data_IF_878555897438
#
_entry.id   IF_878555897438
#
_cell.length_a   1.000
_cell.length_b   1.000
_cell.length_c   1.000
_cell.angle_alpha   90.00
_cell.angle_beta   90.00
_cell.angle_gamma   90.00
#
_symmetry.space_group_name_H-M   'P 1'
#
loop_
_entity.id
_entity.type
_entity.pdbx_description
1 polymer ?
#
# COMPACT_ATOMS: atom_id res chain seq x y z
N UNK A 1 36.42 67.70 23.61
CA UNK A 1 37.12 66.81 24.99
C UNK A 1 37.54 65.09 24.14
N UNK A 2 38.08 64.66 23.30
CA UNK A 2 39.78 64.21 23.82
C UNK A 2 39.81 63.34 24.54
N UNK A 3 40.35 61.70 23.88
CA UNK A 3 40.70 61.10 23.74
C UNK A 3 42.29 61.11 24.60
N UNK A 4 42.36 59.87 25.57
CA UNK A 4 43.55 59.43 25.78
C UNK A 4 44.04 57.72 26.35
N UNK A 5 44.73 57.25 25.37
CA UNK A 5 45.61 56.08 25.32
C UNK A 5 46.57 56.07 26.03
N UNK A 6 47.55 55.01 26.49
CA UNK A 6 48.87 54.79 26.79
C UNK A 6 49.04 54.27 27.86
N UNK A 7 49.80 53.30 28.67
CA UNK A 7 51.08 52.27 28.26
C UNK A 7 51.45 51.13 28.99
N UNK A 8 51.73 50.34 28.13
CA UNK A 8 52.69 49.36 28.97
C UNK A 8 53.90 49.49 30.54
N UNK A 9 54.04 48.22 31.06
CA UNK A 9 55.01 47.56 30.71
C UNK A 9 54.82 46.87 32.30
N UNK A 10 55.18 45.38 31.94
CA UNK A 10 56.48 44.70 32.68
C UNK A 10 56.66 44.85 34.44
N UNK A 11 56.71 43.64 35.11
CA UNK A 11 57.24 42.97 35.74
C UNK A 11 56.71 41.64 36.45
N UNK A 12 57.80 40.67 36.65
CA UNK A 12 57.16 39.45 36.85
C UNK A 12 57.59 38.93 37.91
N UNK A 13 56.91 38.52 38.78
CA UNK A 13 57.32 37.60 40.23
C UNK A 13 56.78 36.54 40.16
N UNK A 14 56.98 35.48 39.99
CA UNK A 14 57.04 34.08 39.83
C UNK A 14 56.37 33.43 41.56
N UNK A 15 55.42 33.51 42.00
CA UNK A 15 55.79 32.20 43.52
C UNK A 15 54.85 31.24 42.52
N UNK A 16 55.84 30.54 43.01
CA UNK A 16 55.04 28.99 42.74
C UNK A 16 54.46 28.36 43.88
N UNK A 17 52.83 28.77 43.53
CA UNK A 17 52.10 27.66 45.06
C UNK A 17 51.68 26.62 44.48
N UNK A 18 52.62 25.34 44.78
CA UNK A 18 51.57 24.25 43.70
C UNK A 18 50.17 24.19 45.01
N UNK A 19 49.09 24.62 43.97
CA UNK A 19 47.93 23.66 44.82
C UNK A 19 47.30 23.05 43.97
N UNK A 20 47.40 21.02 44.55
CA UNK A 20 47.04 20.47 44.28
C UNK A 20 45.50 20.03 43.89
N UNK A 21 44.93 20.16 42.65
CA UNK A 21 43.23 19.79 42.48
C UNK A 21 42.47 18.93 43.40
N UNK A 22 42.26 19.11 44.60
CA UNK A 22 41.29 18.66 45.02
C UNK A 22 39.81 18.04 44.29
N UNK A 23 39.88 17.23 43.37
CA UNK A 23 38.78 17.13 42.31
C UNK A 23 37.43 16.04 43.10
N UNK A 24 37.04 17.25 43.18
CA UNK A 24 35.27 16.48 44.27
C UNK A 24 34.53 16.43 42.87
N UNK A 25 34.67 14.68 42.85
CA UNK A 25 33.48 14.53 41.69
C UNK A 25 31.87 14.87 42.56
N UNK A 26 31.37 15.71 42.13
CA UNK A 26 30.16 15.74 42.48
C UNK A 26 29.44 14.65 41.56
N UNK A 27 29.27 13.15 42.48
CA UNK A 27 28.38 12.87 42.02
C UNK A 27 26.64 13.19 41.34
N UNK A 28 26.30 13.99 40.09
CA UNK A 28 25.35 13.62 40.19
C UNK A 28 24.10 12.64 40.03
N UNK A 29 22.95 12.93 40.48
CA UNK A 29 21.99 12.20 40.90
C UNK A 29 21.86 11.35 39.66
N UNK A 30 22.08 9.92 38.91
CA UNK A 30 21.17 8.99 38.14
C UNK A 30 19.97 9.05 37.77
N UNK A 31 19.02 9.96 37.24
CA UNK A 31 18.06 9.92 37.03
C UNK A 31 17.60 8.50 36.00
N UNK A 32 16.98 8.25 36.91
CA UNK A 32 16.19 6.53 36.55
C UNK A 32 15.77 6.45 35.62
N UNK A 33 15.80 6.69 34.18
CA UNK A 33 15.05 6.58 33.11
C UNK A 33 14.25 5.19 33.18
N UNK A 34 13.31 5.26 33.80
CA UNK A 34 12.08 4.00 33.28
C UNK A 34 11.74 3.85 32.09
N UNK A 35 12.87 2.43 31.90
CA UNK A 35 12.61 1.65 30.46
C UNK A 35 11.20 1.35 30.59
N UNK A 36 10.14 2.07 30.21
CA UNK A 36 9.22 1.53 29.75
C UNK A 36 9.21 0.70 28.69
N UNK A 37 9.69 -0.51 28.96
CA UNK A 37 9.65 -1.91 27.68
C UNK A 37 7.50 -1.54 26.47
N UNK A 38 8.01 -0.93 25.96
CA UNK A 38 6.62 -1.18 25.05
C UNK A 38 6.81 -2.44 24.84
N UNK A 39 5.49 -3.03 25.28
CA UNK A 39 5.10 -4.67 25.33
C UNK A 39 5.20 -4.90 24.13
N UNK A 40 5.20 -5.99 23.94
CA UNK A 40 4.80 -6.61 22.19
C UNK A 40 4.00 -6.67 21.68
N UNK A 41 4.05 -6.23 20.18
CA UNK A 41 2.66 -5.95 19.32
C UNK A 41 1.97 -7.32 19.50
N UNK A 42 0.91 -7.56 20.23
CA UNK A 42 0.09 -8.82 20.15
C UNK A 42 0.08 -9.64 18.66
N UNK A 43 0.29 -8.85 17.71
CA UNK A 43 0.28 -9.62 16.38
C UNK A 43 1.57 -10.73 16.33
N UNK A 44 2.51 -10.23 17.02
CA UNK A 44 3.94 -11.64 16.93
C UNK A 44 3.69 -12.28 17.66
N UNK A 45 2.75 -12.56 18.67
CA UNK A 45 2.59 -13.82 19.49
C UNK A 45 1.40 -14.41 18.64
N UNK A 46 0.36 -13.98 17.84
CA UNK A 46 -0.49 -14.57 16.98
C UNK A 46 0.47 -14.95 15.98
N UNK A 47 1.01 -14.71 15.69
CA UNK A 47 1.88 -14.91 14.28
C UNK A 47 2.26 -16.28 14.65
N UNK A 48 3.23 -16.61 15.59
CA UNK A 48 4.49 -17.29 16.40
C UNK A 48 3.08 -18.47 16.62
N UNK A 49 2.05 -18.63 17.41
CA UNK A 49 0.70 -19.28 17.86
C UNK A 49 0.66 -20.51 16.24
N UNK A 50 0.11 -19.07 15.18
CA UNK A 50 -0.48 -19.65 13.81
C UNK A 50 1.11 -20.63 13.48
N UNK A 51 2.36 -19.85 13.42
CA UNK A 51 3.46 -21.12 12.75
C UNK A 51 3.52 -22.13 13.45
N UNK A 52 3.33 -22.19 14.58
CA UNK A 52 4.00 -23.28 15.51
C UNK A 52 2.30 -24.26 14.61
N UNK A 53 0.84 -24.04 14.60
CA UNK A 53 0.17 -25.17 14.08
C UNK A 53 0.42 -24.71 12.72
N UNK A 54 1.04 -24.46 11.91
CA UNK A 54 1.20 -24.69 11.05
C UNK A 54 2.75 -25.74 10.53
N UNK A 55 3.83 -25.64 10.90
CA UNK A 55 4.75 -26.41 11.70
C UNK A 55 4.12 -28.49 11.51
N UNK A 56 3.09 -28.43 12.31
CA UNK A 56 1.90 -29.69 12.34
C UNK A 56 1.13 -30.17 11.13
N UNK A 57 0.71 -28.74 10.60
CA UNK A 57 -0.28 -28.97 9.53
C UNK A 57 -0.20 -27.64 8.39
N UNK A 58 0.66 -28.03 7.45
CA UNK A 58 1.03 -26.96 6.37
C UNK A 58 0.09 -26.23 5.55
N UNK A 59 -0.90 -26.80 5.22
CA UNK A 59 -1.79 -26.96 4.65
C UNK A 59 -3.55 -26.56 5.57
N UNK A 60 -3.14 -25.94 6.91
CA UNK A 60 -4.31 -26.13 8.12
C UNK A 60 -5.08 -24.22 7.79
N UNK A 61 -6.18 -24.17 6.65
CA UNK A 61 -6.76 -22.86 6.70
C UNK A 61 -6.30 -22.00 7.75
N UNK A 62 -7.21 -22.27 8.95
CA UNK A 62 -7.30 -21.53 9.82
C UNK A 62 -5.85 -20.87 10.25
N UNK A 63 -5.53 -21.42 10.11
CA UNK A 63 -3.96 -21.08 10.94
C UNK A 63 -3.00 -20.13 9.56
N UNK A 64 -3.25 -20.50 8.87
CA UNK A 64 -2.75 -19.42 7.19
C UNK A 64 -3.07 -18.70 7.14
N UNK A 65 -4.82 -18.39 7.43
CA UNK A 65 -5.50 -17.18 7.56
C UNK A 65 -4.99 -16.38 8.45
N UNK A 66 -4.65 -16.79 9.82
CA UNK A 66 -4.46 -16.16 11.46
C UNK A 66 -3.04 -15.57 11.13
N UNK A 67 -2.53 -16.47 10.51
CA UNK A 67 -0.84 -15.56 10.06
C UNK A 67 -0.70 -15.02 9.28
N UNK A 68 -1.71 -15.34 8.13
CA UNK A 68 -2.02 -13.79 7.20
C UNK A 68 -2.35 -12.59 7.80
N UNK A 69 -3.68 -12.61 8.44
CA UNK A 69 -3.71 -11.22 9.20
C UNK A 69 -2.96 -10.47 10.29
N UNK A 70 -2.37 -11.66 10.86
CA UNK A 70 -1.23 -11.17 11.77
C UNK A 70 -0.11 -10.73 11.17
N UNK A 71 0.41 -10.92 10.01
CA UNK A 71 1.35 -10.65 9.22
C UNK A 71 1.20 -9.26 8.42
N UNK A 72 0.09 -8.57 8.35
CA UNK A 72 -0.54 -7.39 7.89
C UNK A 72 -1.02 -6.32 8.74
N UNK A 73 -1.02 -7.04 10.40
CA UNK A 73 -0.80 -6.08 11.78
C UNK A 73 0.81 -5.75 12.06
N UNK A 74 1.63 -6.50 11.20
CA UNK A 74 2.99 -6.29 11.63
C UNK A 74 3.60 -5.41 10.34
N UNK A 75 2.39 -5.28 9.14
CA UNK A 75 3.29 -4.06 8.40
C UNK A 75 3.66 -5.22 7.29
N UNK A 76 3.86 -6.57 7.30
CA UNK A 76 4.33 -7.72 6.44
C UNK A 76 3.66 -8.17 5.49
N UNK A 77 3.54 -7.19 4.45
CA UNK A 77 2.45 -7.38 3.16
C UNK A 77 2.71 -8.41 2.37
N UNK A 78 4.14 -8.84 2.09
CA UNK A 78 4.71 -9.37 1.32
C UNK A 78 4.49 -11.20 2.36
N UNK A 79 4.85 -11.50 3.14
CA UNK A 79 4.50 -12.62 4.06
C UNK A 79 2.91 -12.58 4.26
N UNK A 80 1.96 -11.73 4.77
CA UNK A 80 1.12 -11.69 4.39
C UNK A 80 0.46 -12.48 3.17
N UNK A 81 0.86 -11.93 2.12
CA UNK A 81 0.55 -12.54 0.97
C UNK A 81 0.64 -14.20 0.57
N UNK A 82 1.79 -14.42 1.20
CA UNK A 82 2.47 -15.49 0.93
C UNK A 82 1.47 -16.68 2.12
N UNK A 83 0.70 -16.20 2.75
CA UNK A 83 -0.09 -16.93 3.70
C UNK A 83 -1.30 -17.48 3.16
N UNK A 84 -1.94 -16.12 2.72
CA UNK A 84 -3.28 -16.31 1.58
C UNK A 84 -3.18 -17.07 0.32
N UNK A 85 -2.32 -16.42 -0.30
CA UNK A 85 -1.88 -17.18 -1.51
C UNK A 85 -2.16 -19.07 -1.64
N UNK A 86 -1.28 -19.21 -0.17
CA UNK A 86 -1.58 -20.73 -0.03
C UNK A 86 -3.02 -21.07 0.74
N UNK A 87 -3.18 -20.45 1.35
CA UNK A 87 -4.49 -20.57 1.92
C UNK A 87 -6.03 -20.63 1.00
N UNK A 88 -5.28 -19.89 -0.26
CA UNK A 88 -6.34 -19.78 -1.23
C UNK A 88 -6.19 -20.97 -2.47
N UNK A 89 -4.91 -21.51 -2.73
CA UNK A 89 -4.75 -22.76 -2.78
C UNK A 89 -5.18 -23.93 -2.26
N UNK A 90 -6.09 -24.16 -1.31
CA UNK A 90 -6.28 -25.13 -0.48
C UNK A 90 -8.17 -24.87 -0.02
N UNK A 91 -8.59 -23.72 -0.11
CA UNK A 91 -9.79 -23.52 0.04
C UNK A 91 -10.11 -21.94 -0.99
N UNK A 92 -10.22 -22.82 -2.18
CA UNK A 92 -10.33 -20.98 -2.98
C UNK A 92 -11.57 -20.07 -2.84
N UNK A 93 -12.40 -21.23 -2.46
CA UNK A 93 -14.22 -20.13 -1.87
C UNK A 93 -14.39 -19.58 -0.33
N UNK A 94 -13.31 -19.72 0.07
CA UNK A 94 -13.15 -19.32 1.62
C UNK A 94 -13.02 -17.95 2.15
N UNK A 95 -14.27 -17.49 2.13
CA UNK A 95 -14.50 -15.77 2.13
C UNK A 95 -13.59 -15.14 3.23
N UNK A 96 -12.73 -15.57 4.29
CA UNK A 96 -11.88 -15.60 4.93
C UNK A 96 -10.94 -15.23 4.33
N UNK A 97 -10.64 -15.96 3.48
CA UNK A 97 -9.13 -15.97 2.27
C UNK A 97 -9.14 -14.78 1.51
N UNK A 98 -10.70 -15.14 0.42
CA UNK A 98 -11.08 -13.62 0.37
C UNK A 98 -11.02 -12.80 0.35
N UNK A 99 -11.11 -12.01 2.07
CA UNK A 99 -11.31 -11.11 2.42
C UNK A 99 -9.51 -10.61 2.51
N UNK A 100 -9.08 -11.57 3.02
CA UNK A 100 -7.62 -11.68 3.72
C UNK A 100 -7.17 -10.94 2.28
N UNK A 101 -6.97 -11.47 1.07
CA UNK A 101 -6.13 -11.21 -0.47
C UNK A 101 -7.05 -9.47 -0.41
N UNK A 102 -8.23 -9.33 -0.22
CA UNK A 102 -8.56 -8.04 -0.31
C UNK A 102 -7.82 -6.76 0.55
N UNK A 103 -7.58 -7.61 1.51
CA UNK A 103 -7.06 -6.29 2.10
C UNK A 103 -4.73 -6.37 1.84
N UNK A 104 -4.23 -7.30 1.20
CA UNK A 104 -3.20 -7.46 0.94
C UNK A 104 -3.58 -6.36 -0.43
N UNK A 105 -4.54 -6.79 -1.57
CA UNK A 105 -4.31 -6.09 -2.84
C UNK A 105 -4.58 -4.08 -2.45
N UNK A 106 -5.40 -4.21 -1.10
CA UNK A 106 -5.51 -2.41 -0.61
C UNK A 106 -4.33 -2.59 -0.11
N UNK A 107 -3.28 -2.96 0.53
CA UNK A 107 -1.88 -2.48 0.86
C UNK A 107 -1.34 -2.14 -0.39
N UNK A 108 -1.19 -3.13 -1.64
CA UNK A 108 0.03 -3.27 -2.79
C UNK A 108 -0.50 -2.38 -3.93
N UNK A 109 -1.78 -1.48 -3.52
CA UNK A 109 -2.52 -0.30 -4.66
C UNK A 109 -3.70 -1.12 -5.47
N UNK A 110 -3.75 -2.68 -5.77
CA UNK A 110 -4.32 -2.76 -6.51
C UNK A 110 -5.85 -3.08 -5.91
N UNK A 111 -6.97 -1.66 -6.20
CA UNK A 111 -8.28 -1.71 -5.65
C UNK A 111 -8.98 -2.55 -6.23
N UNK A 112 -8.75 -2.69 -7.54
CA UNK A 112 -10.06 -3.28 -8.50
C UNK A 112 -10.22 -4.71 -7.43
N UNK A 113 -9.22 -5.41 -7.65
CA UNK A 113 -9.01 -6.71 -7.13
C UNK A 113 -9.48 -6.49 -5.56
N UNK A 114 -9.01 -5.87 -5.08
CA UNK A 114 -8.99 -5.73 -3.74
C UNK A 114 -10.67 -5.87 -2.98
N UNK A 115 -11.46 -4.75 -4.53
CA UNK A 115 -12.86 -4.13 -4.56
C UNK A 115 -13.90 -5.74 -4.80
N UNK A 116 -13.18 -6.35 -5.40
CA UNK A 116 -14.09 -7.68 -6.42
C UNK A 116 -13.43 -8.35 -5.06
N UNK A 117 -12.81 -8.66 -4.31
CA UNK A 117 -12.38 -9.51 -3.22
C UNK A 117 -13.34 -9.49 -2.31
N UNK A 118 -13.48 -8.89 -1.72
CA UNK A 118 -13.98 -7.63 -0.52
C UNK A 118 -15.65 -8.29 -0.98
N UNK A 119 -16.28 -8.21 -2.46
CA UNK A 119 -17.44 -8.38 -2.59
C UNK A 119 -17.50 -10.28 -2.51
N UNK A 120 -16.43 -10.69 -3.04
CA UNK A 120 -16.83 -12.23 -3.22
C UNK A 120 -16.44 -12.23 -1.46
N UNK A 121 -16.22 -12.15 -0.61
CA UNK A 121 -15.95 -12.73 0.49
C UNK A 121 -17.11 -12.06 1.33
N UNK A 122 -17.30 -11.06 1.13
CA UNK A 122 -19.08 -11.08 1.83
C UNK A 122 -20.40 -11.74 1.11
N UNK A 123 -20.28 -12.10 -0.14
CA UNK A 123 -21.12 -13.16 -0.60
C UNK A 123 -20.66 -14.30 -0.12
N UNK A 124 -19.72 -15.08 0.56
CA UNK A 124 -19.07 -16.10 1.18
C UNK A 124 -19.59 -15.90 2.45
N UNK A 125 -20.38 -14.78 3.16
CA UNK A 125 -21.05 -14.79 4.44
C UNK A 125 -20.46 -13.98 5.04
N UNK A 126 -18.97 -13.61 4.82
CA UNK A 126 -18.14 -12.68 5.90
C UNK A 126 -18.85 -11.43 6.50
N UNK A 127 -18.91 -11.20 7.41
CA UNK A 127 -19.17 -9.85 7.87
C UNK A 127 -17.78 -9.24 7.31
N UNK A 128 -17.76 -7.35 6.49
CA UNK A 128 -16.92 -6.55 6.09
C UNK A 128 -16.76 -5.56 7.36
N UNK A 129 -17.78 -5.87 8.39
CA UNK A 129 -17.70 -4.67 9.67
C UNK A 129 -16.57 -4.38 9.74
N UNK A 130 -15.42 -5.53 10.32
CA UNK A 130 -14.24 -5.30 10.64
C UNK A 130 -13.23 -4.43 9.57
N UNK A 131 -13.83 -4.23 8.80
CA UNK A 131 -12.59 -3.94 7.76
C UNK A 131 -13.47 -2.44 7.01
N UNK A 132 -14.27 -1.97 6.92
CA UNK A 132 -14.47 -1.31 6.30
C UNK A 132 -13.97 0.33 6.14
N UNK A 133 -12.96 0.47 6.74
CA UNK A 133 -12.27 1.33 6.66
C UNK A 133 -11.07 1.31 5.57
N UNK A 134 -10.77 0.01 5.60
CA UNK A 134 -9.84 -0.76 4.31
C UNK A 134 -10.45 -0.54 3.03
N UNK A 135 -12.48 -1.31 2.78
CA UNK A 135 -13.09 -0.92 1.80
C UNK A 135 -12.70 0.65 1.36
N UNK A 136 -13.26 1.37 2.44
CA UNK A 136 -13.60 2.68 2.25
C UNK A 136 -11.75 3.44 1.17
N UNK A 137 -10.92 2.53 1.80
CA UNK A 137 -9.41 2.95 1.22
C UNK A 137 -9.49 2.61 -0.11
N UNK A 138 -9.61 1.30 -0.34
CA UNK A 138 -9.95 0.76 -1.54
C UNK A 138 -10.77 1.71 -2.77
N UNK A 139 -12.25 2.02 -1.90
CA UNK A 139 -12.82 3.09 -2.60
C UNK A 139 -12.32 4.25 -3.26
N UNK A 140 -11.64 5.28 -2.42
CA UNK A 140 -10.58 6.13 -2.32
C UNK A 140 -9.53 5.73 -3.31
N UNK A 141 -9.11 4.48 -3.84
CA UNK A 141 -8.12 4.17 -4.52
C UNK A 141 -8.26 4.65 -6.08
N UNK A 142 -10.08 4.07 -5.82
CA UNK A 142 -10.51 4.10 -7.14
C UNK A 142 -11.39 5.67 -7.80
N UNK A 143 -11.06 6.62 -7.05
CA UNK A 143 -11.85 7.64 -7.38
C UNK A 143 -13.32 7.70 -6.74
N UNK A 144 -13.45 6.62 -5.87
CA UNK A 144 -15.44 6.72 -5.97
C UNK A 144 -15.22 7.52 -3.84
N UNK A 145 -14.59 8.70 -3.79
CA UNK A 145 -14.52 9.37 -2.36
C UNK A 145 -16.19 9.19 -2.03
N UNK A 146 -17.06 9.53 -2.37
CA UNK A 146 -18.29 9.54 -1.92
C UNK A 146 -19.01 8.14 -1.35
N UNK A 147 -18.16 6.77 -1.56
CA UNK A 147 -18.16 5.64 -1.37
C UNK A 147 -17.70 5.52 -0.01
N UNK A 148 -16.16 5.77 -0.14
CA UNK A 148 -15.02 6.12 1.35
C UNK A 148 -15.69 6.97 2.69
N UNK A 149 -15.87 8.41 1.88
CA UNK A 149 -16.67 8.59 3.31
C UNK A 149 -17.60 8.20 3.99
N UNK A 150 -18.60 7.40 3.33
CA UNK A 150 -19.78 6.94 3.70
C UNK A 150 -19.06 5.45 4.95
N UNK A 151 -18.41 4.51 3.96
CA UNK A 151 -17.46 3.63 4.93
C UNK A 151 -16.46 3.85 6.19
N UNK A 152 -15.68 4.91 5.89
CA UNK A 152 -14.92 5.17 7.23
C UNK A 152 -15.71 6.33 7.90
N UNK A 153 -16.97 6.56 7.71
CA UNK A 153 -18.00 7.43 9.07
C UNK A 153 -18.20 6.43 9.71
N UNK A 154 -18.61 4.93 8.81
CA UNK A 154 -19.46 3.77 9.62
C UNK A 154 -18.40 3.58 10.64
N UNK A 155 -17.04 3.21 10.00
CA UNK A 155 -16.21 2.61 11.04
C UNK A 155 -15.45 3.32 11.97
N UNK A 156 -15.86 5.30 11.96
CA UNK A 156 -15.52 5.42 13.29
C UNK A 156 -16.76 5.54 14.14
N UNK A 157 -17.58 5.43 14.27
CA UNK A 157 -18.93 4.84 14.80
C UNK A 157 -18.27 3.49 15.70
N UNK A 158 -17.80 3.14 15.47
CA UNK A 158 -17.03 1.58 16.39
C UNK A 158 -16.06 2.04 16.77
N UNK A 159 -14.98 2.51 16.43
CA UNK A 159 -13.45 2.77 16.97
C UNK A 159 -12.88 4.27 15.82
N UNK A 160 -12.83 5.36 16.88
CA UNK A 160 -12.47 6.39 16.56
C UNK A 160 -10.72 5.94 16.50
N UNK A 161 -10.27 5.89 15.52
CA UNK A 161 -8.83 5.72 15.14
C UNK A 161 -7.95 6.96 14.07
N UNK A 162 -6.95 7.53 14.99
CA UNK A 162 -6.39 8.66 13.87
C UNK A 162 -6.08 8.29 12.61
N UNK A 163 -6.18 7.11 12.10
CA UNK A 163 -5.46 6.75 10.73
C UNK A 163 -7.18 6.54 10.14
N UNK A 164 -8.34 6.44 10.55
CA UNK A 164 -8.98 6.54 9.47
C UNK A 164 -9.39 7.95 9.52
N UNK A 165 -9.46 8.44 10.65
CA UNK A 165 -10.09 10.42 10.44
C UNK A 165 -9.25 10.83 9.66
N UNK A 166 -7.62 10.71 9.67
CA UNK A 166 -6.59 11.47 8.63
C UNK A 166 -7.04 11.10 6.83
N UNK A 167 -7.38 9.49 6.85
CA UNK A 167 -7.92 9.25 5.62
C UNK A 167 -9.16 9.93 5.36
N UNK A 168 -10.42 9.80 6.11
CA UNK A 168 -11.37 10.44 5.78
C UNK A 168 -11.43 12.16 5.15
N UNK A 169 -10.21 12.47 6.36
CA UNK A 169 -9.84 14.04 5.77
C UNK A 169 -9.34 14.07 4.54
N UNK A 170 -8.44 13.24 3.94
CA UNK A 170 -7.82 13.54 2.89
C UNK A 170 -9.23 13.02 2.04
N UNK A 171 -9.89 12.19 1.99
CA UNK A 171 -11.17 11.64 1.13
C UNK A 171 -11.84 12.99 0.86
N UNK A 172 -12.32 13.64 1.93
CA UNK A 172 -12.92 15.26 1.73
C UNK A 172 -12.05 16.22 0.59
N UNK A 173 -11.04 16.25 1.55
CA UNK A 173 -9.82 17.03 0.12
C UNK A 173 -9.70 16.41 -1.40
N UNK A 174 -9.98 15.52 -1.74
CA UNK A 174 -9.93 14.65 -3.01
C UNK A 174 -11.28 14.77 -3.36
N UNK A 175 -12.10 14.66 -3.21
CA UNK A 175 -13.60 15.09 -3.53
C UNK A 175 -14.05 16.87 -3.69
N UNK A 176 -13.42 17.80 -3.23
CA UNK A 176 -13.52 19.14 -3.30
C UNK A 176 -14.16 19.90 -2.03
N UNK A 177 -13.70 18.97 -1.12
CA UNK A 177 -14.64 19.81 0.23
C UNK A 177 -13.59 19.61 0.75
N UNK A 178 -12.53 21.39 1.06
CA UNK A 178 -11.71 21.47 1.95
C UNK A 178 -11.80 21.93 3.47
N UNK A 179 -13.31 22.70 3.69
CA UNK A 179 -14.11 22.52 4.50
C UNK A 179 -14.36 21.80 5.69
N UNK A 180 -14.81 20.67 5.12
CA UNK A 180 -15.07 18.94 5.82
C UNK A 180 -13.55 18.76 5.91
N UNK A 181 -12.71 18.53 5.43
CA UNK A 181 -11.03 18.05 5.53
C UNK A 181 -10.55 18.57 6.53
N UNK A 182 -10.88 20.07 6.74
CA UNK A 182 -9.75 20.74 7.88
C UNK A 182 -10.60 20.35 9.22
N UNK A 183 -12.19 20.27 8.74
CA UNK A 183 -12.88 20.04 9.96
C UNK A 183 -12.66 19.01 10.76
N UNK A 184 -12.83 17.63 10.37
CA UNK A 184 -12.46 16.59 10.72
C UNK A 184 -11.12 16.26 11.00
N UNK A 185 -10.36 16.86 10.95
CA UNK A 185 -8.81 16.95 11.05
C UNK A 185 -8.50 17.46 12.00
N UNK A 186 -9.43 18.62 12.92
CA UNK A 186 -9.25 19.43 13.93
C UNK A 186 -8.50 18.90 15.28
N UNK A 187 -9.65 17.91 15.34
CA UNK A 187 -8.91 17.50 16.97
C UNK A 187 -7.62 16.61 16.77
N UNK A 188 -6.86 15.96 15.66
CA UNK A 188 -5.66 15.52 15.74
C UNK A 188 -4.64 16.89 15.57
N UNK A 189 -4.76 17.99 15.07
CA UNK A 189 -4.28 19.02 14.63
C UNK A 189 -3.72 19.37 16.08
N UNK A 190 -5.00 19.88 17.30
CA UNK A 190 -5.19 20.73 18.32
C UNK A 190 -4.03 19.58 19.23
N UNK A 191 -4.11 18.14 19.01
CA UNK A 191 -3.00 17.40 19.96
C UNK A 191 -1.48 17.27 18.64
N UNK A 192 -1.38 17.94 18.08
CA UNK A 192 -0.20 18.13 17.67
C UNK A 192 0.13 16.89 16.52
N UNK A 193 -0.52 16.43 16.09
CA UNK A 193 -0.27 14.75 15.46
C UNK A 193 0.28 15.43 13.75
N UNK A 194 1.70 14.76 14.30
CA UNK A 194 2.94 14.79 13.01
C UNK A 194 1.57 14.35 11.72
N UNK A 195 1.52 13.22 11.91
CA UNK A 195 0.77 12.65 10.63
C UNK A 195 -0.40 13.60 10.41
N UNK A 196 -1.21 13.96 11.02
CA UNK A 196 -2.70 14.95 10.45
C UNK A 196 -1.72 16.23 9.98
N UNK A 197 -0.74 16.47 10.39
CA UNK A 197 -0.13 17.81 9.48
C UNK A 197 0.62 17.51 8.33
N UNK A 198 1.15 16.42 8.06
CA UNK A 198 1.13 15.94 6.90
C UNK A 198 0.06 15.37 5.91
N UNK A 199 -1.28 15.05 6.96
CA UNK A 199 -2.21 15.13 6.00
C UNK A 199 -2.61 16.42 5.22
N UNK A 200 -2.49 17.62 6.20
CA UNK A 200 -3.33 18.97 5.75
C UNK A 200 -2.46 19.37 4.10
N UNK A 201 -0.92 18.92 4.80
CA UNK A 201 0.10 19.52 3.40
C UNK A 201 -0.62 18.83 2.33
N UNK A 202 -1.18 17.64 2.45
CA UNK A 202 -1.46 17.04 0.89
C UNK A 202 -2.57 17.70 0.31
N UNK A 203 -3.63 17.65 1.51
CA UNK A 203 -5.01 18.51 1.61
C UNK A 203 -4.83 19.58 0.82
N UNK A 204 -4.18 20.13 1.42
CA UNK A 204 -3.78 21.74 0.74
C UNK A 204 -3.04 21.72 -0.74
N UNK A 205 -2.20 20.75 -1.09
CA UNK A 205 -1.60 20.36 -2.11
C UNK A 205 -2.60 19.83 -3.41
N UNK A 206 -4.00 19.07 -2.82
CA UNK A 206 -4.83 18.72 -3.53
C UNK A 206 -5.54 19.61 -3.79
N UNK A 207 -5.82 20.70 -3.11
CA UNK A 207 -6.85 22.07 -3.63
C UNK A 207 -5.78 23.11 -4.43
N UNK A 208 -4.59 22.59 -4.94
CA UNK A 208 -4.02 23.69 -5.77
C UNK A 208 -3.38 24.76 -4.67
N UNK A 209 -2.68 24.57 -3.80
CA UNK A 209 -1.95 25.41 -2.94
C UNK A 209 -0.86 24.94 -2.36
N UNK A 210 -0.15 24.26 -3.10
CA UNK A 210 1.43 23.46 -2.86
C UNK A 210 2.18 24.59 -2.14
N UNK A 211 2.44 25.50 -2.52
CA UNK A 211 3.20 26.62 -1.45
C UNK A 211 3.12 26.44 -0.22
N UNK A 212 1.64 26.60 0.19
CA UNK A 212 1.01 26.60 1.22
C UNK A 212 1.17 25.35 2.39
N UNK A 213 1.17 23.92 1.23
CA UNK A 213 1.49 22.62 1.81
C UNK A 213 2.84 22.57 1.91
N UNK A 214 3.61 23.34 1.61
CA UNK A 214 5.33 23.45 1.72
C UNK A 214 5.69 23.91 2.85
N UNK A 215 5.25 24.69 2.71
CA UNK A 215 5.00 26.09 3.95
C UNK A 215 4.55 24.78 5.37
N UNK A 216 3.89 24.52 5.62
CA UNK A 216 3.26 24.06 6.97
C UNK A 216 3.80 22.74 7.04
N UNK A 217 5.02 21.74 5.75
CA UNK A 217 5.31 20.45 6.17
C UNK A 217 6.92 20.88 6.77
N UNK A 218 7.65 22.34 6.14
CA UNK A 218 8.52 22.56 6.57
C UNK A 218 8.83 23.23 8.41
N UNK A 219 7.12 24.02 8.46
CA UNK A 219 6.52 24.18 9.60
C UNK A 219 7.11 23.39 11.08
N UNK A 220 6.24 22.45 10.42
CA UNK A 220 5.36 21.72 11.49
C UNK A 220 6.19 19.74 11.43
N UNK A 221 6.87 19.71 10.16
CA UNK A 221 7.49 18.16 10.21
C UNK A 221 9.14 18.28 10.29
N UNK A 222 9.49 17.18 10.72
CA UNK A 222 11.09 17.00 10.63
C UNK A 222 11.48 17.88 9.01
N UNK A 223 12.59 18.44 9.04
CA UNK A 223 13.29 18.62 8.28
C UNK A 223 13.60 18.25 6.66
N UNK A 224 14.23 17.04 6.90
CA UNK A 224 14.80 15.59 6.15
C UNK A 224 13.35 15.14 5.87
N UNK A 225 12.14 15.22 6.47
CA UNK A 225 10.64 14.40 5.97
C UNK A 225 10.00 15.69 5.12
N UNK A 226 9.99 16.84 5.13
CA UNK A 226 9.71 18.34 4.55
C UNK A 226 10.33 18.08 3.10
N UNK A 227 11.49 18.27 3.16
CA UNK A 227 12.64 18.45 1.79
C UNK A 227 12.06 17.54 0.96
N UNK A 228 11.70 15.89 1.63
CA UNK A 228 11.38 14.83 0.49
C UNK A 228 9.99 15.00 -0.15
N UNK A 229 9.07 15.50 1.04
CA UNK A 229 7.75 15.64 0.43
C UNK A 229 7.32 16.77 -0.40
N UNK A 230 8.44 17.80 -0.39
CA UNK A 230 7.93 19.29 -1.26
C UNK A 230 8.16 19.17 -2.90
N UNK A 231 8.64 18.06 -3.33
CA UNK A 231 8.38 17.56 -5.04
C UNK A 231 7.05 16.90 -5.13
N UNK A 232 6.70 16.06 -4.24
CA UNK A 232 5.20 14.88 -3.94
C UNK A 232 4.39 16.27 -3.97
N UNK A 233 4.30 17.06 -3.04
CA UNK A 233 3.28 18.14 -2.85
C UNK A 233 2.78 18.87 -4.30
N UNK A 234 4.02 19.85 -4.65
CA UNK A 234 3.77 20.03 -6.37
C UNK A 234 3.23 19.11 -7.73
N UNK A 235 3.22 17.85 -7.61
CA UNK A 235 2.57 16.85 -8.40
C UNK A 235 1.30 17.26 -8.30
N UNK A 236 0.46 16.95 -6.69
CA UNK A 236 -0.77 16.65 -6.45
C UNK A 236 -1.85 17.45 -7.05
N UNK A 237 -1.57 18.49 -7.54
CA UNK A 237 -2.78 19.27 -8.62
C UNK A 237 -2.21 18.37 -9.73
N UNK A 238 -1.98 17.87 -10.47
CA UNK A 238 -1.80 17.18 -11.73
C UNK A 238 -2.58 15.90 -11.46
N UNK A 239 -2.81 15.42 -10.25
CA UNK A 239 -3.09 13.97 -10.54
C UNK A 239 -4.79 13.99 -10.68
N UNK A 240 -5.42 12.67 -10.95
CA UNK A 240 -6.50 12.13 -11.01
C UNK A 240 -6.99 12.14 -9.28
N UNK A 241 -7.95 11.99 -9.02
CA UNK A 241 -8.60 11.77 -7.83
C UNK A 241 -8.13 10.45 -7.36
N UNK A 242 -8.29 9.42 -7.75
CA UNK A 242 -7.50 8.17 -7.96
C UNK A 242 -6.17 8.08 -7.65
N UNK A 243 -5.26 8.58 -8.33
CA UNK A 243 -4.07 9.18 -8.28
C UNK A 243 -3.72 9.68 -6.96
N UNK A 244 -4.43 10.53 -6.42
CA UNK A 244 -4.12 11.51 -5.36
C UNK A 244 -4.32 10.47 -4.41
N UNK A 245 -5.62 9.77 -4.20
CA UNK A 245 -5.43 8.79 -3.22
C UNK A 245 -4.68 7.89 -2.86
N UNK A 246 -3.86 7.07 -3.63
CA UNK A 246 -2.86 6.53 -4.25
C UNK A 246 -1.58 7.01 -3.90
N UNK A 247 -1.16 8.53 -3.73
CA UNK A 247 0.16 9.05 -3.56
C UNK A 247 0.04 9.65 -2.52
N UNK A 248 -1.15 9.65 -1.84
CA UNK A 248 -1.16 10.83 -0.10
C UNK A 248 -1.22 9.09 0.85
N UNK A 249 -2.07 8.19 0.28
CA UNK A 249 -2.30 7.15 1.18
C UNK A 249 -1.24 6.20 1.10
N UNK A 250 -0.86 5.78 0.23
CA UNK A 250 0.02 4.69 -0.12
C UNK A 250 1.50 4.88 -0.62
N UNK A 251 1.99 6.11 -0.91
CA UNK A 251 3.11 6.92 -1.23
C UNK A 251 3.59 6.87 -2.43
N UNK A 252 2.37 6.04 -3.21
CA UNK A 252 3.06 5.62 -4.28
C UNK A 252 2.22 6.42 -5.20
N UNK A 253 3.39 7.10 -6.18
CA UNK A 253 3.64 8.27 -7.28
C UNK A 253 3.21 7.08 -8.57
N UNK A 254 2.40 7.75 -9.70
CA UNK A 254 2.04 7.50 -10.95
C UNK A 254 3.71 7.50 -12.12
N UNK A 255 3.93 6.40 -12.68
CA UNK A 255 5.17 7.33 -13.88
C UNK A 255 5.08 8.90 -14.29
N UNK A 256 5.99 9.95 -14.82
CA UNK A 256 5.20 11.32 -15.41
C UNK A 256 4.28 11.31 -16.51
N UNK A 257 4.52 10.14 -17.58
CA UNK A 257 3.38 9.90 -18.69
C UNK A 257 2.08 9.25 -18.08
N UNK A 258 1.99 9.03 -17.13
CA UNK A 258 0.60 8.95 -16.79
C UNK A 258 -0.34 9.42 -15.81
N UNK A 259 0.62 10.73 -15.20
CA UNK A 259 -0.02 11.54 -14.47
C UNK A 259 -1.18 12.40 -15.14
N UNK A 260 -2.52 12.15 -14.70
CA UNK A 260 -3.95 12.84 -14.69
C UNK A 260 -4.66 11.91 -15.97
N UNK A 261 -3.97 10.81 -15.99
CA UNK A 261 -4.65 10.16 -16.95
C UNK A 261 -4.68 8.35 -15.87
N UNK A 262 -6.18 8.45 -15.69
CA UNK A 262 -6.24 7.05 -15.65
C UNK A 262 -6.19 5.35 -16.12
N UNK A 263 -6.14 4.59 -16.01
CA UNK A 263 -6.66 3.16 -16.92
C UNK A 263 -7.91 3.30 -17.25
N UNK A 264 -8.56 2.67 -18.05
CA UNK A 264 -9.86 2.95 -18.50
C UNK A 264 -10.44 1.90 -17.69
N UNK A 265 -10.07 0.97 -17.01
CA UNK A 265 -11.04 0.09 -15.99
C UNK A 265 -11.17 1.35 -14.16
N UNK A 266 -9.89 1.65 -14.02
CA UNK A 266 -9.88 2.98 -13.08
C UNK A 266 -11.58 4.02 -13.24
N UNK A 267 -10.89 4.26 -14.59
CA UNK A 267 -12.12 5.55 -15.16
C UNK A 267 -13.61 4.81 -15.18
N UNK A 268 -13.64 3.99 -15.36
CA UNK A 268 -15.29 2.83 -15.29
C UNK A 268 -15.74 2.80 -14.00
N UNK A 269 -14.82 2.73 -13.12
CA UNK A 269 -14.98 2.34 -11.39
C UNK A 269 -15.42 3.78 -11.00
N UNK A 270 -14.49 5.02 -11.34
CA UNK A 270 -14.64 5.88 -11.28
C UNK A 270 -16.20 7.29 -11.43
N UNK A 271 -16.65 6.97 -12.63
CA UNK A 271 -18.10 7.16 -13.21
C UNK A 271 -19.12 5.92 -12.48
N UNK A 272 -18.49 5.02 -11.93
CA UNK A 272 -19.95 4.09 -11.30
C UNK A 272 -20.43 2.77 -12.35
N UNK A 273 -19.91 3.41 -13.59
CA UNK A 273 -20.21 2.36 -14.97
C UNK A 273 -19.20 0.65 -14.45
N UNK A 274 -18.46 0.63 -13.55
CA UNK A 274 -17.88 -0.16 -13.06
C UNK A 274 -18.16 -0.73 -12.01
N UNK A 275 -19.93 -0.89 -12.19
CA UNK A 275 -20.75 -1.49 -10.91
C UNK A 275 -19.74 -3.26 -10.87
N UNK A 276 -19.62 -3.05 -9.64
CA UNK A 276 -19.01 -4.53 -9.37
C UNK A 276 -20.26 -5.91 -9.04
N UNK A 277 -21.28 -5.01 -8.57
CA UNK A 277 -22.69 -5.32 -7.93
C UNK A 277 -23.44 -5.85 -9.89
N UNK A 278 -23.35 -7.18 -9.90
CA UNK A 278 -24.97 -7.91 -10.48
C UNK A 278 -24.83 -7.81 -12.27
N UNK A 279 -24.75 -9.25 -12.74
CA UNK A 279 -25.10 -9.76 -13.86
C UNK A 279 -25.51 -8.49 -15.25
N UNK A 280 -24.12 -8.64 -16.45
CA UNK A 280 -24.46 -7.75 -17.21
C UNK A 280 -25.79 -7.43 -18.02
N UNK A 281 -26.53 -6.73 -18.76
CA UNK A 281 -27.44 -6.22 -18.95
C UNK A 281 -27.42 -7.26 -20.21
N UNK A 282 -28.83 -8.47 -20.37
CA UNK A 282 -29.23 -8.98 -21.22
C UNK A 282 -29.35 -8.41 -22.47
N UNK A 283 -29.16 -8.84 -23.63
CA UNK A 283 -29.43 -8.06 -25.24
C UNK A 283 -31.01 -7.51 -25.13
N UNK A 284 -31.80 -7.87 -24.09
CA UNK A 284 -32.99 -7.45 -24.18
C UNK A 284 -33.01 -6.35 -23.27
N UNK A 285 -32.19 -6.03 -22.47
CA UNK A 285 -32.54 -4.08 -21.73
C UNK A 285 -31.73 -3.05 -22.67
N UNK A 286 -31.08 -3.10 -23.41
CA UNK A 286 -29.78 -2.71 -24.15
C UNK A 286 -31.04 -2.57 -25.27
N UNK A 287 -31.79 -2.96 -25.02
CA UNK A 287 -33.21 -2.76 -26.52
C UNK A 287 -34.23 -1.78 -26.15
N UNK A 288 -34.44 -1.51 -24.95
CA UNK A 288 -35.29 -0.78 -24.59
C UNK A 288 -35.11 1.22 -24.62
N UNK A 289 -36.10 1.52 -25.21
CA UNK A 289 -35.75 2.85 -25.59
C UNK A 289 -36.16 3.99 -24.22
N UNK A 290 -35.41 4.30 -23.98
CA UNK A 290 -35.14 5.39 -22.22
C UNK A 290 -35.79 6.37 -22.85
N UNK A 291 -37.20 6.99 -23.33
CA UNK A 291 -37.22 8.41 -23.96
C UNK A 291 -38.60 8.30 -23.38
N UNK A 292 -39.08 9.45 -22.79
CA UNK A 292 -40.22 10.10 -22.60
C UNK A 292 -41.14 9.74 -23.59
N UNK A 293 -42.38 8.72 -23.71
CA UNK A 293 -43.36 8.85 -25.49
C UNK A 293 -43.84 10.34 -25.60
N UNK A 294 -43.27 10.69 -27.22
CA UNK A 294 -43.95 11.38 -27.59
C UNK A 294 -44.84 11.29 -28.70
N UNK A 295 -46.10 11.24 -27.30
CA UNK A 295 -47.47 11.03 -28.72
C UNK A 295 -48.73 11.12 -27.79
N UNK A 296 -49.43 12.04 -27.70
CA UNK A 296 -50.90 12.35 -26.85
C UNK A 296 -51.69 12.07 -28.09
N UNK A 297 -52.14 11.39 -28.37
CA UNK A 297 -53.10 10.05 -28.76
C UNK A 297 -54.06 9.42 -27.53
N UNK A 298 -55.36 10.93 -27.63
CA UNK A 298 -56.58 10.57 -27.00
C UNK A 298 -57.45 9.41 -27.89
N UNK A 299 -58.36 8.70 -27.31
CA UNK A 299 -59.13 7.72 -27.82
C UNK A 299 -59.21 7.06 -29.04
N UNK A 300 -58.90 5.21 -28.11
CA UNK A 300 -59.65 4.35 -28.54
C UNK A 300 -59.63 2.95 -28.07
N UNK A 301 -60.53 2.69 -27.43
CA UNK A 301 -60.85 1.30 -27.03
C UNK A 301 -60.73 0.44 -28.02
N UNK A 302 -59.74 -0.37 -28.31
CA UNK A 302 -59.98 -1.43 -29.68
C UNK A 302 -60.20 -3.09 -28.81
N UNK A 303 -61.09 -3.69 -28.89
CA UNK A 303 -61.53 -4.95 -28.01
C UNK A 303 -60.27 -6.00 -27.91
N UNK A 304 -60.21 -6.50 -26.94
CA UNK A 304 -59.32 -7.87 -26.72
C UNK A 304 -59.30 -9.32 -27.90
N UNK A 305 -58.38 -9.69 -28.75
CA UNK A 305 -59.00 -11.01 -29.73
C UNK A 305 -58.44 -12.01 -28.88
N UNK A 306 -58.82 -13.07 -29.08
CA UNK A 306 -58.50 -14.05 -28.31
C UNK A 306 -56.46 -14.88 -28.08
N UNK A 307 -56.41 -15.18 -27.73
CA UNK A 307 -54.73 -16.01 -27.76
C UNK A 307 -54.84 -17.33 -28.60
N UNK A 308 -54.46 -17.24 -29.77
CA UNK A 308 -54.08 -19.09 -30.32
C UNK A 308 -53.29 -19.74 -28.82
N UNK A 309 -53.60 -21.23 -29.03
CA UNK A 309 -53.37 -22.04 -28.30
C UNK A 309 -52.19 -22.99 -28.31
N UNK A 310 -50.87 -23.37 -27.86
CA UNK A 310 -49.35 -23.65 -27.87
C UNK A 310 -49.57 -24.64 -28.69
N UNK A 311 -49.26 -25.15 -29.85
CA UNK A 311 -48.70 -26.73 -30.23
C UNK A 311 -48.30 -27.31 -29.83
N UNK A 312 -48.15 -29.02 -30.10
CA UNK A 312 -47.71 -29.49 -29.06
C UNK A 312 -45.76 -29.78 -29.66
N UNK A 313 -45.28 -29.95 -28.67
CA UNK A 313 -43.74 -30.11 -28.73
C UNK A 313 -43.16 -31.14 -29.33
N UNK A 314 -42.38 -31.24 -30.26
CA UNK A 314 -41.66 -32.61 -31.22
C UNK A 314 -41.01 -33.30 -30.19
N UNK A 315 -41.36 -34.25 -30.44
CA UNK A 315 -40.40 -35.66 -29.58
C UNK A 315 -38.96 -35.74 -30.19
N UNK A 316 -38.37 -36.39 -29.25
CA UNK A 316 -36.96 -36.52 -29.14
C UNK A 316 -36.19 -37.42 -30.10
N UNK A 317 -35.43 -37.30 -30.39
CA UNK A 317 -34.53 -37.30 -31.75
C UNK A 317 -33.63 -38.35 -31.23
N UNK A 318 -33.41 -39.59 -31.71
CA UNK A 318 -32.29 -40.69 -30.97
C UNK A 318 -30.85 -40.36 -30.88
N UNK A 319 -30.32 -40.93 -29.59
CA UNK A 319 -28.64 -40.06 -29.22
C UNK A 319 -27.84 -41.01 -30.34
N UNK A 320 -26.79 -40.32 -31.07
CA UNK A 320 -25.68 -40.93 -31.87
C UNK A 320 -25.13 -42.18 -30.94
N UNK A 321 -24.31 -43.38 -31.36
CA UNK A 321 -24.07 -44.21 -31.37
C UNK A 321 -22.61 -44.64 -30.64
N UNK A 322 -21.71 -44.45 -29.58
CA UNK A 322 -20.32 -43.99 -29.20
C UNK A 322 -19.00 -44.70 -30.50
N UNK A 323 -18.29 -43.94 -30.92
CA UNK A 323 -17.13 -44.45 -31.85
C UNK A 323 -16.30 -44.93 -30.50
N UNK A 324 -15.75 -46.09 -31.50
CA UNK A 324 -14.97 -47.24 -30.75
C UNK A 324 -13.27 -46.55 -30.83
N UNK A 325 -12.96 -46.63 -29.04
CA UNK A 325 -11.62 -46.28 -28.90
C UNK A 325 -10.59 -46.63 -29.92
N UNK A 326 -9.63 -46.08 -29.49
CA UNK A 326 -7.97 -45.70 -30.25
C UNK A 326 -7.00 -46.85 -29.65
N UNK A 327 -6.74 -47.71 -30.32
CA UNK A 327 -5.88 -49.11 -30.13
C UNK A 327 -4.74 -48.35 -29.36
N UNK A 328 -3.84 -48.81 -28.55
CA UNK A 328 -2.53 -48.44 -27.33
C UNK A 328 -1.90 -48.51 -28.67
N UNK A 329 -0.37 -47.17 -29.00
CA UNK A 329 0.46 -47.82 -29.83
C UNK A 329 1.66 -48.08 -28.76
N UNK A 330 2.21 -48.89 -29.42
CA UNK A 330 3.14 -49.73 -29.30
C UNK A 330 4.28 -49.23 -28.30
N UNK A 331 4.72 -49.94 -27.35
CA UNK A 331 6.11 -49.13 -26.53
C UNK A 331 7.56 -50.01 -27.03
N UNK A 332 8.53 -49.03 -26.96
CA UNK A 332 9.46 -49.44 -27.21
C UNK A 332 10.80 -49.17 -26.50
N UNK A 333 11.78 -50.19 -26.39
CA UNK A 333 12.19 -50.35 -25.24
C UNK A 333 13.08 -49.13 -23.98
N UNK A 334 12.77 -49.39 -23.01
CA UNK A 334 14.32 -49.30 -21.81
C UNK A 334 15.24 -48.60 -22.38
N UNK A 335 16.21 -47.55 -22.18
CA UNK A 335 17.85 -47.76 -21.68
C UNK A 335 17.43 -46.80 -20.72
N UNK A 336 18.35 -48.18 -19.44
CA UNK A 336 18.86 -47.55 -18.41
C UNK A 336 20.41 -46.66 -18.67
N UNK A 337 20.25 -45.70 -17.75
CA UNK A 337 21.80 -44.82 -17.53
C UNK A 337 21.40 -44.36 -16.32
N UNK A 338 22.53 -45.06 -15.43
CA UNK A 338 22.75 -44.95 -14.36
C UNK A 338 23.38 -43.59 -13.69
N UNK A 339 22.85 -43.12 -12.79
CA UNK A 339 24.09 -42.03 -11.19
C UNK A 339 24.77 -41.01 -12.17
N UNK A 340 24.73 -40.14 -11.94
CA UNK A 340 25.39 -38.86 -11.55
C UNK A 340 24.72 -37.63 -10.30
N UNK A 341 25.33 -37.52 -9.38
CA UNK A 341 24.96 -36.61 -8.13
C UNK A 341 25.21 -35.22 -9.01
N UNK A 342 24.41 -33.97 -9.31
CA UNK A 342 24.25 -32.71 -9.43
C UNK A 342 24.61 -32.13 -8.15
N UNK A 343 25.89 -31.86 -7.77
CA UNK A 343 26.30 -30.58 -6.72
C UNK A 343 25.95 -29.22 -6.79
N UNK A 344 25.43 -28.62 -5.91
CA UNK A 344 24.86 -27.29 -5.40
C UNK A 344 25.76 -26.24 -5.39
N UNK A 345 25.81 -25.43 -6.58
CA UNK A 345 26.88 -24.88 -6.66
C UNK A 345 26.93 -23.41 -5.40
N UNK A 346 27.18 -23.48 -4.35
CA UNK A 346 27.87 -22.73 -3.32
C UNK A 346 28.25 -21.62 -3.74
N UNK A 347 28.39 -20.32 -3.48
CA UNK A 347 29.22 -19.32 -3.51
C UNK A 347 30.38 -19.16 -2.43
N UNK A 348 31.37 -19.49 -2.34
CA UNK A 348 32.65 -19.49 -1.58
C UNK A 348 33.20 -18.00 -2.05
N UNK A 349 33.74 -16.52 -1.38
CA UNK A 349 34.18 -15.74 -1.67
C UNK A 349 35.65 -16.91 -1.21
N UNK A 350 36.60 -16.47 -1.92
CA UNK A 350 37.98 -16.42 -1.89
C UNK A 350 39.16 -15.01 -1.94
N UNK A 351 39.20 -14.86 -0.79
CA UNK A 351 40.34 -13.61 -0.46
C UNK A 351 41.63 -14.69 -1.00
N UNK A 352 42.24 -14.30 -2.04
CA UNK A 352 43.79 -14.85 -1.95
C UNK A 352 44.76 -13.39 -2.60
N UNK A 353 45.35 -13.07 -1.80
CA UNK A 353 46.42 -12.28 -1.42
C UNK A 353 47.67 -12.87 -2.94
N UNK A 354 48.43 -11.82 -3.51
CA UNK A 354 49.54 -11.54 -3.87
C UNK A 354 50.41 -12.94 -4.30
N UNK A 355 50.42 -12.43 -6.07
CA UNK A 355 51.77 -12.77 -6.44
C UNK A 355 52.44 -11.90 -7.45
N UNK A 356 53.44 -11.91 -7.27
CA UNK A 356 54.12 -10.44 -8.18
C UNK A 356 55.33 -11.26 -8.64
N UNK A 357 55.47 -10.89 -10.30
CA UNK A 357 56.34 -11.24 -11.59
C UNK A 357 56.33 -10.18 -12.64
N UNK A 358 57.01 -9.41 -12.27
CA UNK A 358 58.28 -8.50 -12.99
C UNK A 358 58.45 -9.01 -14.76
N UNK A 359 58.24 -7.61 -15.18
CA UNK A 359 58.75 -7.44 -16.15
C UNK A 359 58.77 -5.84 -16.84
N UNK A 360 60.02 -5.69 -16.78
CA UNK A 360 60.79 -4.34 -17.27
C UNK A 360 60.22 -3.19 -17.64
N UNK A 361 61.05 -2.09 -16.60
CA UNK A 361 60.80 -0.83 -17.81
C UNK A 361 60.96 0.68 -16.84
N UNK A 362 62.23 1.04 -16.29
CA UNK A 362 62.05 2.50 -16.66
C UNK A 362 61.84 3.60 -15.56
N UNK A 363 62.52 3.79 -14.46
CA UNK A 363 62.58 5.21 -14.12
C UNK A 363 61.12 5.89 -13.35
N UNK A 364 60.99 6.22 -12.31
CA UNK A 364 60.60 7.62 -11.52
C UNK A 364 60.19 6.84 -10.04
N UNK A 365 60.63 8.40 -9.36
CA UNK A 365 60.29 8.30 -8.01
C UNK A 365 58.92 8.18 -7.33
N UNK A 366 58.81 7.64 -6.12
CA UNK A 366 57.61 7.81 -5.53
C UNK A 366 57.80 9.36 -4.87
N UNK A 367 56.96 9.88 -4.98
CA UNK A 367 56.27 10.96 -3.62
C UNK A 367 54.63 11.30 -4.11
N UNK A 368 53.44 10.71 -3.20
CA UNK A 368 52.20 10.47 -2.76
C UNK A 368 52.26 11.70 -1.76
N UNK A 369 51.72 12.66 -2.17
CA UNK A 369 50.96 13.64 -1.64
C UNK A 369 49.40 13.56 -1.79
N UNK A 370 48.71 13.67 -1.21
CA UNK A 370 47.17 13.78 -1.00
C UNK A 370 46.43 13.96 -2.70
N UNK A 371 45.50 13.30 -3.29
CA UNK A 371 44.76 13.50 -4.25
C UNK A 371 43.28 12.45 -4.61
N UNK A 372 42.41 13.03 -4.32
CA UNK A 372 40.85 12.48 -4.53
C UNK A 372 41.02 12.19 -5.77
N UNK A 373 40.59 11.15 -6.61
CA UNK A 373 40.28 11.13 -7.92
C UNK A 373 38.97 10.07 -8.04
N UNK A 374 37.67 10.98 -7.86
CA UNK A 374 36.01 10.09 -8.65
C UNK A 374 35.91 9.58 -9.71
N UNK A 375 35.76 8.75 -10.45
CA UNK A 375 35.53 8.71 -11.65
C UNK A 375 33.40 8.29 -11.62
N UNK A 376 33.20 8.69 -12.43
CA UNK A 376 31.90 9.13 -12.55
C UNK A 376 31.58 8.43 -14.18
N UNK A 377 31.18 7.75 -14.61
CA UNK A 377 30.74 6.87 -15.62
C UNK A 377 29.65 7.40 -16.42
N UNK A 378 29.72 7.57 -17.72
CA UNK A 378 28.91 8.37 -18.55
C UNK A 378 27.53 7.25 -18.69
#
# INVERSE_FOLDING_TARGET
MIRFRLNSSLCSLAVLAASAPVSLCLALPAQAQEVVQALPNPATETLNDALRRLSRSPTNVPALVTAGMASLDLDDVEGASGFFTRAQAVAPDDGRVLVGLALVAVRQGEPIEALEMFEAGEAAGVSLEPWEAERALAFDLVGRNDRAQRLYRQALTREETPEVIRRLALSYAIAGDPAASEAILLPLLQRQDRAAYRTRAFALAIQGRPSEAIAIAETMLPPRLSQRLAPYLRYMPRLTRAQQATAANLGRFPPTAEMGHDTPAIAAMAQGEGAITARPPSAAERLQPQGAPLGRNTGQQVAVAPTPAPAPAPAPSPAPSPAPAPAPAPEDPKSVVEGKRVALGGRRIIEKESDCRQRAGILGECQHGLGLCVFVVH
#
